data_IF_449122490513
#
_entry.id   IF_449122490513
#
_cell.length_a   1.000
_cell.length_b   1.000
_cell.length_c   1.000
_cell.angle_alpha   90.00
_cell.angle_beta   90.00
_cell.angle_gamma   90.00
#
_symmetry.space_group_name_H-M   'P 1'
#
loop_
_entity.id
_entity.type
_entity.pdbx_description
1 polymer ?
#
# COMPACT_ATOMS: atom_id res chain seq x y z
N UNK A 1 -10.79 12.16 -12.55
CA UNK A 1 -10.81 11.97 -13.48
C UNK A 1 -9.98 10.43 -13.89
N UNK A 2 -10.03 9.25 -13.06
CA UNK A 2 -8.60 8.22 -12.44
C UNK A 2 -9.44 7.03 -13.66
N UNK A 3 -10.68 7.05 -13.01
CA UNK A 3 -11.13 5.31 -13.89
C UNK A 3 -11.26 5.26 -15.46
N UNK A 4 -10.69 6.37 -15.80
CA UNK A 4 -10.56 6.13 -18.08
C UNK A 4 -9.36 6.34 -18.31
N UNK A 5 -8.30 6.31 -17.67
CA UNK A 5 -6.63 6.51 -18.03
C UNK A 5 -6.07 4.70 -18.17
N UNK A 6 -5.36 4.85 -19.04
CA UNK A 6 -4.70 3.58 -18.93
C UNK A 6 -4.21 3.83 -17.51
N UNK A 7 -3.47 2.36 -17.19
CA UNK A 7 -2.68 2.05 -15.74
C UNK A 7 -1.31 2.62 -16.08
N UNK A 8 -0.42 3.04 -15.51
CA UNK A 8 0.68 3.73 -15.72
C UNK A 8 1.51 3.01 -13.89
N UNK A 9 2.54 2.66 -14.37
CA UNK A 9 3.42 2.45 -13.48
C UNK A 9 4.36 3.06 -12.63
N UNK A 10 4.51 3.17 -11.36
CA UNK A 10 5.77 3.85 -10.80
C UNK A 10 7.07 3.97 -11.62
N UNK A 11 7.43 4.72 -11.58
CA UNK A 11 8.86 4.20 -12.47
C UNK A 11 9.85 3.41 -12.00
N UNK A 12 10.65 2.68 -11.80
CA UNK A 12 12.12 2.06 -10.93
C UNK A 12 10.78 0.74 -9.85
N UNK A 13 9.67 1.34 -10.03
CA UNK A 13 8.71 0.37 -8.76
C UNK A 13 8.96 -1.22 -8.89
N UNK A 14 8.49 -1.98 -9.87
CA UNK A 14 8.75 -3.30 -10.33
C UNK A 14 10.18 -3.72 -10.39
N UNK A 15 10.90 -2.78 -10.29
CA UNK A 15 12.74 -3.26 -10.67
C UNK A 15 12.81 -3.23 -9.01
N UNK A 16 12.40 -2.44 -7.83
CA UNK A 16 12.77 -2.61 -6.69
C UNK A 16 12.12 -4.27 -5.87
N UNK A 17 10.37 -3.93 -6.36
CA UNK A 17 9.95 -5.11 -5.89
C UNK A 17 10.42 -6.58 -6.46
N UNK A 18 10.25 -6.56 -7.39
CA UNK A 18 11.04 -7.82 -7.92
C UNK A 18 12.78 -8.20 -7.53
N UNK A 19 13.87 -7.24 -7.13
CA UNK A 19 14.89 -7.63 -6.14
C UNK A 19 14.68 -7.69 -4.53
N UNK A 20 12.97 -7.32 -4.06
CA UNK A 20 13.01 -7.96 -2.69
C UNK A 20 11.71 -8.86 -3.27
N UNK A 21 11.26 -9.75 -4.00
CA UNK A 21 10.64 -11.11 -4.28
C UNK A 21 12.30 -12.19 -4.41
N UNK A 22 12.78 -11.96 -5.01
CA UNK A 22 14.44 -12.46 -5.37
C UNK A 22 14.89 -12.64 -3.72
N UNK A 23 14.71 -12.15 -3.03
CA UNK A 23 15.40 -11.80 -1.79
C UNK A 23 14.35 -12.86 -0.70
N UNK A 24 13.34 -13.57 -1.11
CA UNK A 24 12.10 -14.32 -0.32
C UNK A 24 11.15 -13.57 0.10
N UNK A 25 10.86 -12.49 -0.62
CA UNK A 25 9.49 -11.63 0.00
C UNK A 25 8.89 -11.69 -0.38
N UNK A 26 7.48 -11.94 0.11
CA UNK A 26 5.73 -12.07 -0.77
C UNK A 26 5.20 -11.10 -0.81
N UNK A 27 4.03 -11.10 -1.51
CA UNK A 27 3.45 -9.82 -2.57
C UNK A 27 2.27 -10.04 -1.85
N UNK A 28 1.36 -9.00 -1.03
CA UNK A 28 -0.22 -8.67 -1.29
C UNK A 28 -0.65 -7.40 -1.56
N UNK A 29 -1.17 -7.19 -2.66
CA UNK A 29 -1.83 -5.82 -3.27
C UNK A 29 -3.06 -6.00 -2.38
N UNK A 30 -3.20 -4.48 -1.51
CA UNK A 30 -4.63 -4.23 -1.25
C UNK A 30 -5.01 -3.15 -2.33
N UNK A 31 -6.37 -2.86 -3.04
CA UNK A 31 -6.66 -1.51 -3.70
C UNK A 31 -8.38 -1.41 -3.33
N UNK A 32 -8.77 0.05 -2.62
CA UNK A 32 -9.96 0.39 -3.08
C UNK A 32 -10.68 0.43 -4.35
N UNK A 33 -10.06 -0.29 -5.44
CA UNK A 33 -10.52 -0.13 -7.15
C UNK A 33 -11.36 -1.64 -6.47
N UNK A 34 -12.82 -1.44 -7.81
CA UNK A 34 -13.78 -2.22 -7.68
C UNK A 34 -13.08 -4.08 -8.04
N UNK A 35 -13.18 -5.02 -7.40
CA UNK A 35 -12.75 -6.13 -7.76
C UNK A 35 -13.49 -6.58 -9.28
N UNK A 36 -14.22 -6.44 -10.53
CA UNK A 36 -14.26 -6.05 -11.55
C UNK A 36 -12.67 -5.54 -12.43
N UNK A 37 -11.99 -4.86 -11.63
CA UNK A 37 -11.01 -4.39 -12.34
C UNK A 37 -9.93 -5.48 -12.22
N UNK A 38 -10.17 -6.35 -11.39
CA UNK A 38 -9.17 -7.50 -11.45
C UNK A 38 -8.25 -8.23 -12.81
N UNK A 39 -9.06 -8.52 -13.80
CA UNK A 39 -8.28 -8.65 -15.20
C UNK A 39 -7.34 -7.77 -15.42
N UNK A 40 -8.22 -6.34 -15.88
CA UNK A 40 -6.99 -5.80 -16.43
C UNK A 40 -5.70 -4.96 -15.58
N UNK A 41 -5.91 -5.33 -14.32
CA UNK A 41 -4.88 -4.53 -13.62
C UNK A 41 -4.10 -6.29 -13.00
N UNK A 42 -4.58 -7.16 -13.49
CA UNK A 42 -3.75 -8.24 -13.48
C UNK A 42 -2.55 -8.30 -14.47
N UNK A 43 -3.17 -7.92 -15.98
CA UNK A 43 -2.58 -8.18 -17.14
C UNK A 43 -1.50 -7.00 -17.24
N UNK A 44 -1.55 -5.51 -16.37
CA UNK A 44 -0.98 -4.78 -16.29
C UNK A 44 0.15 -4.93 -15.75
N UNK A 45 -0.36 -5.34 -14.26
CA UNK A 45 0.66 -5.91 -13.48
C UNK A 45 1.65 -6.70 -14.04
N UNK A 46 1.71 -7.53 -14.53
CA UNK A 46 2.60 -8.86 -15.24
C UNK A 46 3.14 -8.08 -16.43
N UNK A 47 2.61 -7.35 -17.08
CA UNK A 47 3.14 -6.41 -18.41
C UNK A 47 3.99 -5.35 -17.84
N UNK A 48 4.00 -4.51 -16.71
CA UNK A 48 4.84 -4.07 -16.12
C UNK A 48 6.42 -4.79 -14.89
N UNK A 49 5.69 -5.51 -15.10
CA UNK A 49 6.60 -6.93 -14.36
C UNK A 49 6.99 -7.14 -12.89
N UNK A 50 5.64 -6.54 -12.20
CA UNK A 50 5.62 -6.88 -10.94
C UNK A 50 5.25 -8.22 -10.57
N UNK A 51 5.70 -8.45 -9.53
CA UNK A 51 6.14 -9.61 -9.00
C UNK A 51 4.27 -10.09 -8.51
N UNK A 52 4.55 -11.74 -8.52
CA UNK A 52 3.09 -11.89 -8.62
C UNK A 52 2.95 -12.39 -7.23
N UNK A 53 1.55 -11.57 -6.82
CA UNK A 53 0.95 -11.71 -5.39
C UNK A 53 -0.43 -11.94 -5.08
N UNK A 54 -0.89 -12.10 -4.06
CA UNK A 54 -2.44 -11.96 -3.88
C UNK A 54 -2.68 -10.44 -4.19
N UNK A 55 -4.19 -10.36 -4.45
CA UNK A 55 -5.25 -8.98 -4.72
C UNK A 55 -6.25 -9.48 -3.78
N UNK A 56 -6.27 -8.02 -2.82
CA UNK A 56 -7.09 -7.86 -2.13
C UNK A 56 -7.89 -6.67 -2.92
N UNK A 57 -8.81 -6.85 -3.64
CA UNK A 57 -9.80 -5.29 -4.17
C UNK A 57 -11.45 -5.43 -3.51
N UNK A 58 -11.88 -4.15 -3.63
CA UNK A 58 -12.94 -3.54 -2.90
C UNK A 58 -13.96 -4.29 -3.49
N UNK A 59 -15.18 -4.84 -2.87
CA UNK A 59 -16.48 -5.31 -3.30
C UNK A 59 -17.02 -3.95 -3.64
N UNK A 60 -17.58 -3.77 -4.60
CA UNK A 60 -18.51 -2.86 -5.48
C UNK A 60 -20.01 -3.43 -5.58
N UNK A 61 -20.80 -2.65 -4.95
CA UNK A 61 -21.80 -3.17 -5.58
C UNK A 61 -22.67 -1.98 -5.41
N UNK A 62 -23.67 -2.13 -6.93
CA UNK A 62 -24.29 -0.76 -7.65
C UNK A 62 -25.75 -0.49 -6.99
N UNK A 63 -26.01 -1.26 -6.56
CA UNK A 63 -27.52 -0.96 -5.31
C UNK A 63 -27.36 0.15 -3.95
N UNK A 64 -27.71 0.94 -4.61
CA UNK A 64 -27.72 2.34 -3.91
C UNK A 64 -26.93 3.53 -3.26
N UNK A 65 -25.59 2.88 -4.04
CA UNK A 65 -24.41 4.09 -3.97
C UNK A 65 -23.83 4.15 -5.01
N UNK A 66 -23.68 5.51 -5.17
CA UNK A 66 -23.49 6.26 -6.67
C UNK A 66 -21.74 5.87 -6.69
N UNK A 67 -21.20 5.77 -7.79
CA UNK A 67 -19.62 5.46 -7.90
C UNK A 67 -19.31 6.51 -7.56
N UNK A 68 -19.66 7.79 -7.57
CA UNK A 68 -19.00 8.89 -6.90
C UNK A 68 -18.81 8.86 -5.21
N UNK A 69 -19.58 7.90 -4.24
CA UNK A 69 -19.41 7.90 -2.75
C UNK A 69 -18.52 6.31 -3.04
N UNK A 70 -18.59 5.29 -3.65
CA UNK A 70 -17.89 4.74 -3.84
C UNK A 70 -16.46 5.24 -4.13
N UNK A 71 -15.87 6.21 -4.71
CA UNK A 71 -14.60 7.22 -5.05
C UNK A 71 -14.21 7.67 -3.67
N UNK A 72 -15.16 8.15 -2.90
CA UNK A 72 -15.01 9.20 -2.16
C UNK A 72 -15.00 8.77 -0.89
N UNK A 73 -15.28 7.25 -0.51
CA UNK A 73 -15.47 6.14 0.82
C UNK A 73 -13.21 6.64 1.25
N UNK A 74 -13.87 6.80 2.45
CA UNK A 74 -12.30 6.48 3.38
C UNK A 74 -11.57 5.51 3.37
N UNK A 75 -9.66 5.81 2.79
CA UNK A 75 -9.24 4.63 3.09
C UNK A 75 -9.22 3.15 4.40
N UNK A 76 -9.50 4.60 5.71
CA UNK A 76 -9.99 3.73 6.83
C UNK A 76 -10.78 2.97 6.45
N UNK A 77 -11.69 2.44 6.00
CA UNK A 77 -12.89 2.20 6.21
C UNK A 77 -12.86 0.96 5.20
N UNK A 78 -12.07 0.57 4.46
CA UNK A 78 -11.87 -0.95 3.44
C UNK A 78 -10.99 -1.46 3.54
N UNK A 79 -9.86 0.16 3.70
CA UNK A 79 -7.75 -0.61 3.49
C UNK A 79 -7.44 -1.62 5.06
N UNK A 80 -8.06 -0.78 6.17
CA UNK A 80 -7.61 -0.85 7.74
C UNK A 80 -8.24 -2.49 7.90
N UNK A 81 -10.22 -3.20 7.36
CA UNK A 81 -10.03 -4.35 7.76
C UNK A 81 -9.10 -5.13 6.68
N UNK A 82 -8.94 -4.80 5.58
CA UNK A 82 -8.56 -5.46 4.75
C UNK A 82 -6.52 -6.59 4.84
N UNK A 83 -6.28 -5.29 5.49
CA UNK A 83 -4.89 -5.30 6.07
C UNK A 83 -5.00 -6.48 7.36
N UNK A 84 -6.05 -5.70 8.31
CA UNK A 84 -5.56 -6.39 9.81
C UNK A 84 -6.32 -7.94 9.23
N UNK A 85 -6.84 -8.13 8.36
CA UNK A 85 -7.12 -9.40 8.33
C UNK A 85 -6.54 -10.46 7.02
N UNK A 86 -5.39 -9.54 7.02
CA UNK A 86 -4.22 -10.17 5.88
C UNK A 86 -2.68 -10.89 7.45
N UNK A 87 -3.05 -9.75 8.52
CA UNK A 87 -1.79 -9.38 9.79
C UNK A 87 -2.52 -10.65 10.74
N UNK A 88 -4.02 -10.85 10.97
CA UNK A 88 -4.49 -12.06 11.77
C UNK A 88 -3.91 -13.06 11.35
N UNK A 89 -4.76 -13.35 9.91
CA UNK A 89 -4.27 -14.71 9.13
C UNK A 89 -2.36 -15.12 8.77
N UNK A 90 -2.08 -14.47 9.30
CA UNK A 90 -0.67 -15.08 9.30
C UNK A 90 0.14 -14.27 10.50
N UNK A 91 0.16 -14.63 11.81
CA UNK A 91 0.29 -14.14 12.69
C UNK A 91 2.21 -14.27 12.78
N UNK A 92 2.60 -15.41 12.66
CA UNK A 92 4.18 -15.33 12.53
C UNK A 92 4.31 -14.78 11.39
N UNK A 93 4.21 -13.78 10.56
CA UNK A 93 4.56 -12.91 9.62
C UNK A 93 5.08 -11.81 9.52
N UNK A 94 6.15 -10.89 9.56
CA UNK A 94 6.61 -9.65 9.78
C UNK A 94 6.18 -8.90 8.48
N UNK A 95 5.84 -7.85 8.20
CA UNK A 95 5.04 -6.76 7.21
C UNK A 95 5.65 -5.42 6.88
N UNK A 96 5.69 -5.36 5.74
CA UNK A 96 5.93 -4.11 5.27
C UNK A 96 5.07 -3.32 4.35
N UNK A 97 4.68 -2.28 5.06
CA UNK A 97 3.24 -1.60 4.06
C UNK A 97 3.82 -0.41 3.14
N UNK A 98 3.64 -0.85 2.16
CA UNK A 98 4.22 0.31 1.25
C UNK A 98 2.70 1.36 0.37
N UNK A 99 2.92 2.02 0.15
CA UNK A 99 1.35 3.27 -0.36
C UNK A 99 1.98 4.26 -0.96
N UNK A 100 1.10 5.30 -0.67
CA UNK A 100 1.35 6.74 -1.52
C UNK A 100 0.39 7.73 -0.53
N UNK A 101 0.90 8.96 -0.44
CA UNK A 101 0.41 10.26 0.09
C UNK A 101 -1.17 10.72 -0.39
N UNK A 102 -1.21 10.06 -1.88
CA UNK A 102 -2.31 10.98 -2.68
C UNK A 102 -3.55 10.23 -2.20
N UNK A 103 -3.53 8.89 -1.20
CA UNK A 103 -4.92 8.55 -0.91
C UNK A 103 -4.60 8.81 1.06
N UNK A 104 -5.43 7.78 1.58
CA UNK A 104 -5.09 7.56 3.27
C UNK A 104 -4.37 6.70 3.73
N UNK A 105 -3.51 5.90 2.98
CA UNK A 105 -1.98 5.24 3.28
C UNK A 105 -1.28 5.57 5.26
N UNK A 106 -0.99 6.68 4.54
CA UNK A 106 -0.13 7.02 5.72
C UNK A 106 -1.36 7.09 7.00
N UNK A 107 -2.36 7.50 7.36
CA UNK A 107 -3.38 7.42 8.42
C UNK A 107 -3.54 6.16 8.86
N UNK A 108 -4.19 5.00 7.96
CA UNK A 108 -4.25 3.67 7.74
C UNK A 108 -2.88 2.73 8.38
N UNK A 109 -1.87 2.60 7.51
CA UNK A 109 -0.78 2.56 8.47
C UNK A 109 -0.53 2.66 9.45
N UNK A 110 -0.53 3.92 10.07
CA UNK A 110 -0.64 4.28 11.74
C UNK A 110 -1.21 3.25 12.36
N UNK A 111 -2.39 3.70 12.28
CA UNK A 111 -3.26 2.95 12.66
C UNK A 111 -3.47 1.19 13.14
N UNK A 112 -2.96 0.32 11.35
CA UNK A 112 -2.32 -0.58 11.31
C UNK A 112 -1.46 -0.80 12.31
N UNK A 113 -0.10 -0.36 12.40
CA UNK A 113 1.50 -0.36 13.30
C UNK A 113 0.77 -0.35 14.00
N UNK A 114 0.34 0.39 15.02
CA UNK A 114 -0.62 1.07 16.58
C UNK A 114 -0.89 -0.54 17.02
N UNK A 115 -1.79 -1.22 16.12
CA UNK A 115 -2.48 -1.95 16.21
C UNK A 115 -1.69 -3.54 16.51
N UNK A 116 -0.84 -3.55 15.53
CA UNK A 116 0.31 -4.78 15.02
C UNK A 116 1.85 -4.32 15.42
N UNK A 117 2.15 -3.94 16.49
CA UNK A 117 3.41 -3.42 16.37
C UNK A 117 4.72 -4.18 16.19
N UNK A 118 3.91 -5.35 16.78
CA UNK A 118 5.40 -6.38 16.22
C UNK A 118 5.31 -7.17 15.08
N UNK A 119 4.16 -7.17 14.47
CA UNK A 119 4.51 -7.52 12.92
C UNK A 119 4.64 -6.99 11.65
N UNK A 120 4.16 -5.44 12.34
CA UNK A 120 4.38 -4.38 11.47
C UNK A 120 6.36 -3.68 11.45
N UNK A 121 6.91 -3.93 10.68
CA UNK A 121 8.24 -3.34 10.92
C UNK A 121 9.26 -2.15 9.95
N UNK A 122 8.17 -1.86 9.02
CA UNK A 122 8.24 -0.31 8.17
C UNK A 122 7.42 -0.09 7.35
N UNK A 123 7.36 1.04 7.19
CA UNK A 123 6.21 1.57 6.65
C UNK A 123 7.00 2.76 5.47
N UNK A 124 6.63 2.69 4.24
CA UNK A 124 6.98 3.18 3.10
C UNK A 124 5.78 3.80 2.88
N UNK A 125 5.61 5.11 2.30
CA UNK A 125 5.29 5.87 1.91
C UNK A 125 6.06 7.08 0.75
N UNK A 126 5.02 6.69 -0.67
CA UNK A 126 5.38 7.03 -1.88
C UNK A 126 4.81 8.66 -2.01
N UNK A 127 5.49 9.84 -1.54
CA UNK A 127 5.01 11.14 -1.41
C UNK A 127 4.59 11.50 -2.97
N UNK A 128 3.02 12.15 -3.73
CA UNK A 128 2.37 12.40 -4.59
C UNK A 128 1.99 13.96 -4.84
N UNK A 129 1.96 14.50 -3.08
CA UNK A 129 1.46 15.28 -2.74
C UNK A 129 2.10 16.65 -2.71
N UNK A 130 3.30 16.47 -2.69
CA UNK A 130 4.41 17.35 -2.67
C UNK A 130 4.57 18.14 -0.80
N UNK A 131 4.30 16.69 -0.35
CA UNK A 131 4.18 16.85 1.22
C UNK A 131 5.02 16.05 2.05
N UNK A 132 6.45 16.74 2.34
CA UNK A 132 7.55 16.71 2.84
C UNK A 132 7.12 15.88 4.44
N UNK A 133 8.28 14.93 5.05
CA UNK A 133 7.90 14.34 6.44
C UNK A 133 7.91 15.24 7.47
N UNK A 134 8.57 16.23 7.04
CA UNK A 134 8.42 17.39 7.88
C UNK A 134 6.56 17.93 8.18
N UNK A 135 5.60 17.84 7.36
CA UNK A 135 4.20 17.71 7.47
C UNK A 135 3.80 17.43 8.49
N UNK A 136 2.64 18.03 8.66
CA UNK A 136 2.12 18.08 10.11
C UNK A 136 1.24 17.23 10.14
N UNK A 137 0.40 16.77 8.51
CA UNK A 137 -0.01 15.36 8.39
C UNK A 137 0.68 13.95 8.82
N UNK A 138 1.97 14.15 8.40
CA UNK A 138 3.18 13.04 9.35
C UNK A 138 3.26 12.82 10.13
N UNK A 139 3.16 14.36 11.22
CA UNK A 139 3.77 14.14 12.40
C UNK A 139 3.13 13.73 13.30
N UNK A 140 1.50 14.26 12.81
CA UNK A 140 0.35 13.93 13.70
C UNK A 140 -0.12 12.46 14.15
N UNK A 141 0.90 11.32 12.79
CA UNK A 141 0.87 10.29 12.94
C UNK A 141 1.25 9.53 14.16
N UNK A 142 0.11 8.70 15.15
CA UNK A 142 0.89 8.12 16.38
C UNK A 142 1.51 6.43 16.16
N UNK A 143 2.72 6.60 14.93
CA UNK A 143 3.83 5.47 14.67
C UNK A 143 4.56 5.53 15.98
N UNK A 144 4.51 3.91 16.22
CA UNK A 144 5.69 3.31 17.60
C UNK A 144 6.99 3.91 17.08
N UNK A 145 7.54 4.06 18.08
CA UNK A 145 8.82 4.80 17.61
C UNK A 145 10.30 3.87 17.19
N UNK A 146 9.83 2.54 17.43
CA UNK A 146 10.29 1.43 16.70
C UNK A 146 10.36 0.85 15.51
N UNK A 147 9.32 1.81 14.57
CA UNK A 147 8.57 1.43 13.47
C UNK A 147 9.24 2.60 12.20
N UNK A 148 9.89 2.57 11.61
CA UNK A 148 10.34 3.35 10.54
C UNK A 148 9.50 3.88 9.55
N UNK A 149 9.09 4.94 9.66
CA UNK A 149 8.05 5.70 8.69
C UNK A 149 9.51 6.06 7.90
N UNK A 150 9.33 5.58 6.17
CA UNK A 150 9.92 6.96 5.46
C UNK A 150 8.91 6.86 3.78
N UNK A 151 9.24 8.70 3.97
CA UNK A 151 8.71 9.09 2.99
C UNK A 151 9.66 9.06 1.96
N UNK A 152 9.28 9.26 0.21
CA UNK A 152 9.96 8.96 -0.65
C UNK A 152 9.07 9.25 -1.60
N UNK A 153 10.35 9.74 -2.89
CA UNK A 153 9.53 10.49 -4.47
C UNK A 153 10.25 9.30 -5.25
N UNK A 154 10.86 8.61 -6.17
CA UNK A 154 11.57 7.91 -6.45
C UNK A 154 11.98 6.16 -5.76
N UNK A 155 11.60 5.74 -6.60
CA UNK A 155 11.35 4.23 -5.98
C UNK A 155 13.07 3.56 -5.75
N UNK A 156 13.61 4.42 -6.20
CA UNK A 156 15.36 4.07 -6.33
C UNK A 156 15.80 4.22 -4.88
N UNK A 157 15.23 5.10 -3.69
CA UNK A 157 15.40 4.94 -2.15
C UNK A 157 14.72 3.70 -1.74
N UNK A 158 14.24 3.03 -2.08
CA UNK A 158 13.71 1.68 -1.30
C UNK A 158 15.02 0.39 -2.03
N UNK A 159 15.64 0.67 -3.18
CA UNK A 159 16.63 -0.56 -3.56
C UNK A 159 17.95 -0.53 -2.57
N UNK A 160 18.23 0.93 -2.14
CA UNK A 160 19.27 0.73 -0.59
C UNK A 160 18.75 0.52 0.41
N UNK A 161 17.59 0.44 0.44
CA UNK A 161 17.21 0.19 1.99
C UNK A 161 17.78 -1.25 2.19
N UNK A 162 18.33 -1.71 3.30
CA UNK A 162 18.40 -2.73 4.26
C UNK A 162 17.60 -2.83 5.46
N UNK A 163 16.32 -3.82 5.06
CA UNK A 163 15.51 -3.85 6.19
C UNK A 163 15.86 -4.40 6.69
N UNK A 164 16.76 -4.07 7.58
CA UNK A 164 17.89 -5.02 8.48
C UNK A 164 16.69 -5.27 9.76
N UNK A 165 16.85 -6.67 10.43
CA UNK A 165 15.57 -7.76 11.25
C UNK A 165 14.32 -7.80 10.68
N UNK A 166 14.13 -8.37 9.90
CA UNK A 166 13.21 -8.95 8.95
C UNK A 166 13.89 -11.17 9.03
#
# INVERSE_FOLDING_TARGET
>A
RTFLREFEAVPGMAAVYREWQRRGYAFHYVSGSPWQLYPPLLEFMQAAGFPVGSFHLRMFRLKGHSVLDFIRSDGLEYKSPAITDLLQTYPDRRFILVGDSGEQDPEVYARIAHQFPDQVKAIFIRDVTGEQVSHTRYRNLAIPAHIPLRVFQEAGVLQSLRITGL
#
